data_IF_777602310848
#
_entry.id   IF_777602310848
#
_cell.length_a   1.000
_cell.length_b   1.000
_cell.length_c   1.000
_cell.angle_alpha   90.00
_cell.angle_beta   90.00
_cell.angle_gamma   90.00
#
_symmetry.space_group_name_H-M   'P 1'
#
loop_
_entity.id
_entity.type
_entity.pdbx_description
1 polymer ?
#
# COMPACT_ATOMS: atom_id res chain seq x y z
N UNK A 1 16.60 17.39 -7.26
CA UNK A 1 16.29 16.60 -6.22
C UNK A 1 16.72 16.01 -5.17
N UNK A 2 15.82 15.87 -4.17
CA UNK A 2 16.33 15.93 -2.64
C UNK A 2 17.16 14.68 -2.37
N UNK A 3 18.13 14.71 -1.63
CA UNK A 3 19.07 13.12 -1.15
C UNK A 3 18.21 11.70 -1.32
N UNK A 4 16.66 12.10 -0.65
CA UNK A 4 16.19 10.97 -0.52
C UNK A 4 15.46 10.63 -1.87
N UNK A 5 14.75 11.60 -2.05
CA UNK A 5 14.10 11.13 -3.89
C UNK A 5 15.49 10.39 -4.88
N UNK A 6 16.76 11.03 -4.88
CA UNK A 6 18.27 10.22 -5.11
C UNK A 6 17.84 9.05 -5.05
N UNK A 7 17.97 8.57 -3.58
CA UNK A 7 18.39 7.12 -3.12
C UNK A 7 16.91 6.56 -3.60
N UNK A 8 15.55 6.93 -3.41
CA UNK A 8 14.78 6.08 -3.86
C UNK A 8 15.06 5.82 -4.97
N UNK A 9 15.22 6.60 -6.00
CA UNK A 9 15.06 6.35 -7.28
C UNK A 9 16.19 5.56 -7.50
N UNK A 10 17.43 5.78 -6.81
CA UNK A 10 18.98 4.86 -7.33
C UNK A 10 18.30 3.34 -7.08
N UNK A 11 17.74 2.72 -6.01
CA UNK A 11 17.41 1.65 -5.58
C UNK A 11 15.81 1.25 -6.13
N UNK A 12 15.32 2.14 -6.97
CA UNK A 12 13.88 1.31 -8.03
C UNK A 12 14.74 1.10 -9.27
N UNK A 13 15.96 1.92 -9.38
CA UNK A 13 16.47 1.18 -10.51
C UNK A 13 17.48 0.30 -10.28
N UNK A 14 18.43 0.12 -9.64
CA UNK A 14 18.43 -1.28 -8.79
C UNK A 14 17.97 -2.65 -8.70
N UNK A 15 16.56 -2.29 -8.42
CA UNK A 15 15.78 -3.70 -8.04
C UNK A 15 15.21 -3.38 -9.23
N UNK A 16 15.41 -2.97 -10.57
CA UNK A 16 15.26 -3.59 -12.07
C UNK A 16 16.11 -4.37 -12.41
N UNK A 17 17.42 -4.19 -12.51
CA UNK A 17 18.98 -4.55 -12.84
C UNK A 17 18.81 -6.31 -12.12
N UNK A 18 18.17 -6.31 -10.97
CA UNK A 18 18.20 -7.66 -10.39
C UNK A 18 16.51 -8.37 -10.15
N UNK A 19 15.68 -7.89 -10.81
CA UNK A 19 14.42 -8.18 -10.69
C UNK A 19 13.97 -9.25 -12.02
N UNK A 20 14.43 -10.63 -11.71
CA UNK A 20 13.91 -11.45 -12.87
C UNK A 20 12.61 -11.34 -13.19
N UNK A 21 12.10 -12.13 -14.51
CA UNK A 21 10.95 -12.14 -15.05
C UNK A 21 10.21 -12.83 -14.35
N UNK A 22 8.82 -12.79 -14.34
CA UNK A 22 7.55 -13.69 -13.61
C UNK A 22 7.66 -14.68 -14.49
N UNK A 23 7.24 -15.88 -13.75
CA UNK A 23 7.54 -17.23 -14.36
C UNK A 23 6.48 -17.77 -14.41
N UNK A 24 5.02 -16.89 -13.62
CA UNK A 24 3.46 -17.29 -15.10
C UNK A 24 2.89 -16.16 -15.16
N UNK A 25 2.17 -16.25 -15.93
CA UNK A 25 1.01 -15.22 -15.76
C UNK A 25 -0.37 -15.27 -14.81
N UNK A 26 -0.09 -13.77 -13.90
CA UNK A 26 -1.33 -14.06 -13.48
C UNK A 26 -2.88 -14.34 -14.02
N UNK A 27 -2.92 -14.35 -14.97
CA UNK A 27 -4.72 -14.44 -15.41
C UNK A 27 -4.81 -15.63 -16.04
N UNK A 28 -3.21 -16.21 -16.43
CA UNK A 28 -4.04 -18.08 -16.84
C UNK A 28 -2.91 -18.85 -16.57
N UNK A 29 -1.94 -18.84 -15.84
CA UNK A 29 -0.98 -19.54 -15.38
C UNK A 29 0.22 -19.69 -15.59
N UNK A 30 0.09 -19.80 -17.31
CA UNK A 30 0.58 -20.04 -18.11
C UNK A 30 2.56 -19.16 -18.38
N UNK A 31 3.37 -19.82 -18.73
CA UNK A 31 5.17 -19.62 -18.28
C UNK A 31 5.33 -18.54 -19.56
N UNK A 32 4.65 -18.64 -20.66
CA UNK A 32 5.30 -17.98 -21.80
C UNK A 32 5.05 -16.38 -21.54
N UNK A 33 5.89 -15.81 -20.90
CA UNK A 33 5.56 -13.99 -20.32
C UNK A 33 6.83 -13.82 -21.23
N UNK A 34 6.81 -12.29 -21.34
CA UNK A 34 7.63 -11.46 -22.18
C UNK A 34 7.83 -10.54 -21.31
N UNK A 35 9.25 -9.58 -21.80
CA UNK A 35 9.23 -8.09 -22.14
C UNK A 35 8.21 -7.49 -23.08
N UNK A 36 7.29 -6.51 -22.42
CA UNK A 36 6.25 -5.64 -23.14
C UNK A 36 6.57 -4.19 -23.03
N UNK A 37 7.93 -3.75 -23.45
CA UNK A 37 8.34 -2.52 -23.15
C UNK A 37 8.52 -1.92 -21.54
N UNK A 38 8.93 -0.96 -21.55
CA UNK A 38 9.35 -0.20 -20.33
C UNK A 38 8.54 1.54 -19.89
N UNK A 39 8.12 2.16 -19.24
CA UNK A 39 7.97 3.68 -19.05
C UNK A 39 8.36 4.70 -17.81
N UNK A 40 8.13 5.20 -17.47
CA UNK A 40 8.51 6.23 -15.92
C UNK A 40 7.21 6.34 -15.64
N UNK A 41 7.48 6.54 -14.37
CA UNK A 41 6.52 6.82 -13.06
C UNK A 41 7.10 8.05 -12.64
N UNK A 42 5.48 8.53 -11.87
CA UNK A 42 5.85 10.04 -11.06
C UNK A 42 5.01 9.35 -9.59
N UNK A 43 5.47 9.25 -8.24
CA UNK A 43 5.38 8.50 -7.26
C UNK A 43 5.77 9.82 -5.91
N UNK A 44 4.97 10.04 -4.82
CA UNK A 44 4.87 11.11 -3.61
C UNK A 44 4.74 10.02 -2.42
N UNK A 45 5.79 10.06 -1.54
CA UNK A 45 6.63 9.32 -0.47
C UNK A 45 6.22 9.81 0.62
N UNK A 46 6.05 9.26 2.14
CA UNK A 46 6.02 10.11 2.99
C UNK A 46 7.22 9.77 3.53
N UNK A 47 7.99 10.47 3.68
CA UNK A 47 9.59 9.89 4.31
C UNK A 47 9.96 10.83 5.86
N UNK A 48 9.77 9.85 6.76
CA UNK A 48 10.25 10.44 8.15
C UNK A 48 11.44 10.99 8.13
N UNK A 49 11.92 12.06 8.60
CA UNK A 49 13.09 12.86 9.13
C UNK A 49 13.00 13.06 10.81
N UNK A 50 14.06 13.03 11.57
CA UNK A 50 14.00 13.36 12.72
C UNK A 50 12.90 14.78 13.61
N UNK A 51 11.74 14.91 13.33
CA UNK A 51 10.81 15.86 13.82
C UNK A 51 9.56 15.79 13.05
N UNK A 52 9.74 15.85 11.70
CA UNK A 52 8.43 16.40 10.99
C UNK A 52 9.01 15.77 9.52
N UNK A 53 8.29 14.62 9.36
CA UNK A 53 8.75 13.94 8.25
C UNK A 53 8.14 14.63 6.83
N UNK A 54 8.72 14.12 5.90
CA UNK A 54 8.24 15.48 4.77
C UNK A 54 7.39 14.28 3.04
N UNK A 55 6.76 14.84 2.53
CA UNK A 55 6.38 14.65 1.26
C UNK A 55 7.47 14.67 0.44
N UNK A 56 8.23 13.63 -0.21
CA UNK A 56 9.44 13.25 -1.36
C UNK A 56 8.68 12.85 -3.07
N UNK A 57 9.04 13.86 -3.86
CA UNK A 57 8.02 13.80 -5.07
C UNK A 57 9.08 13.39 -5.42
N UNK A 58 9.11 11.82 -6.56
CA UNK A 58 10.42 11.05 -7.16
C UNK A 58 9.57 10.78 -8.52
N UNK A 59 10.19 11.33 -9.50
CA UNK A 59 10.12 11.25 -10.86
C UNK A 59 10.83 9.97 -11.58
N UNK A 60 10.62 9.62 -12.69
CA UNK A 60 11.45 9.37 -13.44
C UNK A 60 12.09 7.62 -13.03
N UNK A 61 10.95 7.18 -12.11
CA UNK A 61 10.47 5.52 -11.70
C UNK A 61 10.80 4.46 -12.71
N UNK A 62 11.28 3.48 -13.01
CA UNK A 62 11.38 3.03 -13.90
C UNK A 62 10.29 1.84 -13.89
N UNK A 63 9.79 1.31 -14.61
CA UNK A 63 8.58 0.34 -15.01
C UNK A 63 8.81 -0.38 -16.13
N UNK A 64 9.02 -1.62 -15.80
CA UNK A 64 8.75 -2.73 -16.87
C UNK A 64 7.35 -3.45 -17.16
N UNK A 65 7.19 -3.24 -18.14
CA UNK A 65 5.57 -4.14 -18.44
C UNK A 65 6.13 -5.88 -18.90
N UNK A 66 5.41 -6.43 -18.65
CA UNK A 66 5.08 -8.08 -18.64
C UNK A 66 3.85 -8.21 -20.00
N UNK A 67 3.89 -9.27 -20.84
CA UNK A 67 3.24 -9.71 -21.34
C UNK A 67 3.07 -11.10 -21.46
N UNK A 68 1.71 -11.48 -21.47
CA UNK A 68 1.59 -13.16 -22.00
C UNK A 68 1.01 -13.13 -23.19
N UNK A 69 1.79 -14.35 -23.58
CA UNK A 69 2.02 -14.42 -25.21
C UNK A 69 0.63 -15.36 -25.27
N UNK A 70 0.18 -15.95 -24.83
CA UNK A 70 -1.15 -17.14 -24.39
C UNK A 70 -2.26 -16.37 -24.37
N UNK A 71 -2.43 -15.62 -23.78
CA UNK A 71 -3.92 -14.87 -22.99
C UNK A 71 -3.69 -13.35 -23.50
N UNK A 72 -2.46 -12.57 -23.63
CA UNK A 72 -2.46 -11.61 -24.52
C UNK A 72 -2.24 -10.42 -22.62
N UNK A 73 -2.86 -10.58 -21.65
CA UNK A 73 -2.73 -10.40 -20.41
C UNK A 73 -1.28 -9.46 -20.49
N UNK A 74 -1.53 -7.98 -20.01
CA UNK A 74 -0.37 -6.87 -19.65
C UNK A 74 -0.22 -6.41 -18.53
N UNK A 75 0.47 -6.40 -17.57
CA UNK A 75 0.75 -5.89 -16.28
C UNK A 75 2.19 -5.41 -16.38
N UNK A 76 2.09 -4.72 -15.35
CA UNK A 76 3.55 -4.03 -14.71
C UNK A 76 3.93 -4.79 -13.90
N UNK A 77 5.66 -4.60 -13.41
CA UNK A 77 6.59 -4.90 -12.46
C UNK A 77 6.52 -3.72 -11.68
N UNK A 78 5.91 -3.87 -10.65
CA UNK A 78 6.18 -2.70 -9.96
C UNK A 78 7.52 -2.97 -8.95
N UNK A 79 8.14 -1.88 -8.21
CA UNK A 79 8.77 -2.25 -6.98
C UNK A 79 8.41 -1.98 -5.86
N UNK A 80 8.60 -2.74 -4.80
CA UNK A 80 8.16 -2.59 -3.40
C UNK A 80 7.98 -1.34 -3.39
N UNK A 81 6.57 -1.67 -2.39
CA UNK A 81 5.88 -0.07 -1.89
C UNK A 81 5.71 0.71 -2.71
N UNK A 82 5.53 0.57 -4.42
CA UNK A 82 5.06 1.44 -5.66
C UNK A 82 3.47 1.28 -5.63
N UNK A 83 2.69 1.79 -5.53
CA UNK A 83 1.12 1.84 -6.08
C UNK A 83 0.78 1.73 -7.43
N UNK A 84 -0.22 0.56 -8.02
CA UNK A 84 -0.27 0.65 -9.18
C UNK A 84 -1.07 1.96 -9.72
N UNK A 85 -0.64 2.60 -10.54
CA UNK A 85 -1.90 3.98 -11.10
C UNK A 85 -1.81 4.85 -9.88
N UNK A 86 -1.16 5.23 -9.16
CA UNK A 86 -1.44 6.04 -7.96
C UNK A 86 0.22 6.91 -7.52
N UNK A 87 0.00 8.37 -7.74
CA UNK A 87 1.40 9.07 -7.60
C UNK A 87 1.35 9.20 -6.11
N UNK A 88 0.02 9.71 -5.36
CA UNK A 88 0.77 9.62 -3.98
C UNK A 88 0.38 8.40 -3.45
N UNK A 89 1.44 7.83 -2.86
CA UNK A 89 1.31 6.48 -2.19
C UNK A 89 1.10 6.64 -0.77
N UNK A 90 0.83 4.72 -0.69
CA UNK A 90 0.01 4.75 1.07
C UNK A 90 0.81 5.14 2.07
N UNK A 91 2.12 5.47 1.86
CA UNK A 91 2.44 5.58 3.26
C UNK A 91 2.08 7.29 3.16
N UNK A 92 1.81 8.63 2.25
CA UNK A 92 1.28 9.74 2.83
C UNK A 92 -0.16 9.34 3.26
N UNK A 93 -0.59 8.45 2.56
CA UNK A 93 -2.40 8.72 3.03
C UNK A 93 -2.20 7.97 4.55
N UNK A 94 -1.27 6.98 4.87
CA UNK A 94 -1.45 6.69 6.46
C UNK A 94 -0.90 7.75 7.48
N UNK A 95 0.20 9.13 6.81
CA UNK A 95 0.45 10.12 7.95
C UNK A 95 -0.81 10.77 7.50
N UNK A 96 -1.37 11.02 6.45
CA UNK A 96 -2.54 12.30 6.21
C UNK A 96 -3.57 11.52 7.68
N UNK A 97 -4.04 10.28 7.46
CA UNK A 97 -5.05 9.91 8.42
C UNK A 97 -4.61 9.60 9.73
N UNK A 98 -2.90 9.17 9.99
CA UNK A 98 -2.74 9.41 11.47
C UNK A 98 -2.86 11.03 12.32
N UNK A 99 -2.63 11.49 11.48
CA UNK A 99 -2.51 13.10 11.48
C UNK A 99 -4.07 13.88 11.93
N UNK A 100 -4.86 13.39 10.62
CA UNK A 100 -6.16 13.09 11.04
C UNK A 100 -6.85 12.99 12.44
N UNK A 101 -6.45 11.69 12.77
CA UNK A 101 -7.15 10.76 13.85
C UNK A 101 -6.45 12.06 15.10
N UNK A 102 -5.34 12.61 15.15
CA UNK A 102 -4.79 13.31 16.09
C UNK A 102 -4.93 14.54 15.80
N UNK A 103 -6.19 15.00 15.04
CA UNK A 103 -7.15 16.00 15.00
C UNK A 103 -6.46 17.20 14.49
N UNK A 104 -6.42 17.02 13.35
CA UNK A 104 -5.87 17.51 12.21
C UNK A 104 -6.69 17.99 11.40
N UNK A 105 -6.84 19.04 10.91
CA UNK A 105 -7.73 19.54 9.97
C UNK A 105 -7.71 18.75 8.43
N UNK A 106 -8.57 19.02 7.59
CA UNK A 106 -8.06 17.53 6.41
C UNK A 106 -7.83 19.15 5.47
N UNK A 107 -7.63 20.50 6.10
CA UNK A 107 -6.74 22.06 5.85
C UNK A 107 -5.33 21.60 5.76
N UNK A 108 -4.85 21.66 6.97
CA UNK A 108 -3.60 21.51 7.74
C UNK A 108 -2.74 20.20 6.87
N UNK A 109 -4.17 18.59 6.60
CA UNK A 109 -3.41 17.66 6.01
C UNK A 109 -3.03 17.87 4.25
N UNK A 110 -4.10 18.81 3.92
CA UNK A 110 -3.21 19.21 2.57
C UNK A 110 -2.08 19.42 2.50
N UNK A 111 -2.01 20.89 2.88
CA UNK A 111 -0.84 21.88 2.93
C UNK A 111 0.45 21.12 3.69
N UNK A 112 0.13 19.87 4.71
CA UNK A 112 1.06 19.20 5.13
C UNK A 112 1.88 18.21 3.83
N UNK A 113 0.72 17.54 2.94
CA UNK A 113 1.17 17.07 2.32
C UNK A 113 1.27 17.28 0.40
N UNK A 114 1.09 18.27 0.38
CA UNK A 114 1.25 19.44 -0.59
C UNK A 114 -0.08 18.65 -1.45
N UNK A 115 -0.90 18.52 -1.38
CA UNK A 115 -2.08 18.15 -2.28
C UNK A 115 -3.58 19.33 -2.05
N UNK A 116 -4.18 18.53 -3.12
CA UNK A 116 -5.47 19.54 -2.85
C UNK A 116 -6.60 19.11 -1.70
N UNK A 117 -7.42 19.67 -0.51
CA UNK A 117 -8.83 19.37 0.15
C UNK A 117 -9.20 18.30 -0.28
N UNK A 118 -9.63 18.05 -2.07
CA UNK A 118 -10.56 17.21 -2.52
C UNK A 118 -9.47 16.07 -2.82
N UNK A 119 -8.15 15.81 -2.86
CA UNK A 119 -7.37 14.17 -2.53
C UNK A 119 -7.19 13.91 -1.32
N UNK A 120 -7.11 15.04 -0.10
CA UNK A 120 -7.29 14.18 1.28
C UNK A 120 -8.60 13.53 1.14
N UNK A 121 -10.02 14.10 0.97
CA UNK A 121 -10.92 13.66 1.14
C UNK A 121 -10.97 12.46 0.09
N UNK A 122 -10.76 12.15 -0.84
CA UNK A 122 -10.69 10.82 -1.22
C UNK A 122 -9.91 9.87 -0.34
N UNK A 123 -8.90 10.23 0.20
CA UNK A 123 -8.08 9.20 0.63
C UNK A 123 -8.96 8.11 1.96
N UNK A 124 -9.86 8.81 2.58
CA UNK A 124 -11.09 8.22 3.49
C UNK A 124 -11.94 6.82 3.02
N UNK A 125 -12.48 6.82 1.77
CA UNK A 125 -13.36 5.95 1.11
C UNK A 125 -12.10 4.85 0.56
N UNK A 126 -10.71 5.32 0.03
CA UNK A 126 -9.82 4.78 -0.38
C UNK A 126 -9.66 3.55 0.58
N UNK A 127 -8.72 4.25 2.26
CA UNK A 127 -8.44 3.31 3.43
C UNK A 127 -9.21 2.20 3.76
N UNK A 128 -11.02 2.59 3.95
CA UNK A 128 -11.96 2.03 3.82
C UNK A 128 -12.24 0.86 3.21
N UNK A 129 -11.75 0.86 1.21
CA UNK A 129 -12.08 -0.18 0.47
C UNK A 129 -10.71 -1.28 0.59
N UNK A 130 -9.60 -0.42 1.47
CA UNK A 130 -7.99 -0.74 1.13
C UNK A 130 -8.61 -2.76 1.69
N UNK A 131 -9.25 -3.54 2.93
CA UNK A 131 -9.53 -4.03 3.51
C UNK A 131 -10.90 -4.53 3.80
N UNK A 132 -11.33 -5.54 4.05
CA UNK A 132 -12.69 -6.09 5.25
C UNK A 132 -12.14 -5.83 6.38
N UNK A 133 -12.67 -4.79 7.48
CA UNK A 133 -12.16 -5.07 8.82
C UNK A 133 -12.13 -6.66 9.33
N UNK A 134 -13.38 -7.22 9.23
CA UNK A 134 -13.44 -8.70 9.83
C UNK A 134 -12.48 -9.49 9.13
N UNK A 135 -11.91 -9.52 7.93
CA UNK A 135 -10.84 -10.08 7.61
C UNK A 135 -9.53 -10.04 8.08
N UNK A 136 -9.45 -8.16 8.12
CA UNK A 136 -8.19 -7.94 9.17
C UNK A 136 -7.80 -8.24 10.23
N UNK A 137 -8.95 -8.29 11.27
CA UNK A 137 -9.34 -9.32 12.66
C UNK A 137 -9.15 -10.16 12.65
N UNK A 138 -9.44 -10.77 11.50
CA UNK A 138 -9.18 -12.79 11.40
C UNK A 138 -7.65 -12.43 11.81
N UNK A 139 -7.01 -12.24 10.64
CA UNK A 139 -5.46 -12.15 10.38
C UNK A 139 -4.76 -11.80 11.52
N UNK A 140 -5.25 -10.44 12.45
CA UNK A 140 -4.49 -10.20 13.41
C UNK A 140 -4.51 -11.61 14.43
N UNK A 141 -5.69 -11.82 14.84
CA UNK A 141 -6.13 -12.88 15.70
C UNK A 141 -5.41 -13.93 14.96
N UNK A 142 -5.06 -14.32 14.03
CA UNK A 142 -4.30 -15.52 13.59
C UNK A 142 -2.54 -15.71 13.66
N UNK A 143 -2.36 -14.38 13.56
CA UNK A 143 -0.90 -13.60 13.84
C UNK A 143 -0.47 -13.83 15.49
N UNK A 144 -1.26 -13.18 15.97
CA UNK A 144 -1.25 -13.07 17.92
C UNK A 144 -1.53 -14.76 18.43
N UNK A 145 -2.20 -15.32 17.96
CA UNK A 145 -2.55 -17.11 18.46
C UNK A 145 -3.82 -16.66 19.33
N UNK A 146 -4.47 -15.43 19.57
CA UNK A 146 -5.42 -15.38 20.62
C UNK A 146 -6.31 -14.09 20.61
N UNK A 147 -7.58 -13.55 20.87
CA UNK A 147 -8.41 -12.58 20.74
C UNK A 147 -7.82 -11.29 21.37
N UNK A 148 -7.50 -10.69 20.48
CA UNK A 148 -7.03 -8.74 20.78
C UNK A 148 -7.89 -7.69 20.69
N UNK A 149 -8.58 -7.14 21.67
CA UNK A 149 -8.92 -6.09 21.64
C UNK A 149 -8.29 -4.85 20.79
N UNK A 150 -8.45 -4.45 19.20
CA UNK A 150 -7.73 -3.41 18.60
C UNK A 150 -8.22 -1.97 19.12
N UNK A 151 -7.37 -1.32 20.04
CA UNK A 151 -7.69 -0.01 20.50
C UNK A 151 -7.82 0.49 19.01
N UNK A 152 -9.79 1.03 19.42
CA UNK A 152 -10.72 1.78 18.25
C UNK A 152 -10.58 3.44 19.70
N UNK A 153 -9.49 4.43 18.93
CA UNK A 153 -9.09 5.42 19.89
C UNK A 153 -10.34 6.65 19.44
N UNK A 154 -11.30 7.23 20.35
CA UNK A 154 -11.82 8.71 20.26
C UNK A 154 -11.83 8.90 18.92
N UNK A 155 -12.56 8.36 18.18
CA UNK A 155 -13.34 8.67 16.57
C UNK A 155 -13.57 10.49 16.70
N UNK A 156 -13.41 11.23 16.24
CA UNK A 156 -13.96 12.98 16.55
C UNK A 156 -15.21 12.90 16.12
N UNK A 157 -15.94 13.87 16.98
CA UNK A 157 -18.07 13.63 16.49
C UNK A 157 -18.13 13.68 15.32
N UNK A 158 -17.27 14.58 14.72
CA UNK A 158 -17.47 15.24 13.39
C UNK A 158 -17.59 14.03 12.12
N UNK A 159 -16.51 13.02 12.35
CA UNK A 159 -16.09 11.85 11.84
C UNK A 159 -17.17 10.79 12.45
N UNK A 160 -17.58 10.56 13.66
CA UNK A 160 -18.13 9.49 13.94
C UNK A 160 -19.17 8.80 13.06
N UNK A 161 -19.91 10.08 12.92
CA UNK A 161 -21.60 10.54 12.19
C UNK A 161 -21.59 9.34 10.44
N UNK A 162 -20.19 9.56 9.87
CA UNK A 162 -20.08 9.00 8.87
C UNK A 162 -19.84 7.43 8.70
N UNK A 163 -20.06 6.22 8.10
CA UNK A 163 -19.77 4.98 8.04
C UNK A 163 -18.99 4.82 7.72
N UNK A 164 -18.37 5.55 6.67
CA UNK A 164 -17.12 4.86 5.48
C UNK A 164 -15.80 5.82 6.54
N UNK A 165 -16.01 6.86 7.10
CA UNK A 165 -14.86 7.55 7.98
C UNK A 165 -14.75 5.85 8.91
N UNK A 166 -15.45 5.69 9.61
CA UNK A 166 -15.48 4.40 10.74
C UNK A 166 -15.23 3.19 10.19
N UNK A 167 -15.34 3.13 8.84
CA UNK A 167 -14.57 1.90 8.68
C UNK A 167 -13.05 2.47 7.98
N UNK A 168 -12.73 3.28 7.77
CA UNK A 168 -11.66 3.87 7.14
C UNK A 168 -10.78 3.44 8.31
N UNK A 169 -11.17 4.54 9.18
CA UNK A 169 -10.32 3.85 10.86
C UNK A 169 -10.32 2.81 11.53
N UNK A 170 -11.33 1.79 11.22
CA UNK A 170 -11.12 0.44 11.83
C UNK A 170 -9.76 -0.06 10.76
N UNK A 171 -9.70 0.00 9.89
CA UNK A 171 -9.00 -0.92 8.48
C UNK A 171 -7.63 -0.43 8.64
N UNK A 172 -7.55 1.37 8.89
CA UNK A 172 -6.46 2.04 9.42
C UNK A 172 -5.90 1.13 10.81
N UNK A 173 -6.52 1.17 12.20
CA UNK A 173 -6.22 0.91 13.71
C UNK A 173 -6.01 -1.23 12.83
N UNK A 174 -6.51 -1.64 12.24
CA UNK A 174 -6.32 -2.88 12.64
C UNK A 174 -4.79 -3.31 11.57
N UNK A 175 -4.56 -2.30 10.75
CA UNK A 175 -2.90 -2.29 10.35
C UNK A 175 -2.01 -1.85 10.92
N UNK A 176 -2.17 -1.11 11.46
CA UNK A 176 -1.32 -0.81 12.64
C UNK A 176 -1.03 -1.81 13.42
N UNK A 177 -1.89 -2.50 14.16
CA UNK A 177 -1.62 -3.43 15.10
C UNK A 177 -1.78 -4.62 14.46
N UNK A 178 -1.95 -4.97 12.93
CA UNK A 178 -1.21 -6.15 12.32
C UNK A 178 0.53 -6.19 12.18
N UNK A 179 0.83 -4.56 11.71
CA UNK A 179 1.98 -4.50 12.36
C UNK A 179 2.92 -4.62 13.14
N UNK A 180 2.59 -4.15 14.33
CA UNK A 180 2.90 -4.04 15.54
C UNK A 180 3.19 -5.11 16.03
N UNK A 181 2.24 -6.38 15.59
CA UNK A 181 1.87 -7.57 15.75
C UNK A 181 3.15 -8.56 14.94
N UNK A 182 3.62 -7.94 13.72
CA UNK A 182 4.31 -8.75 12.72
C UNK A 182 5.57 -7.96 12.59
N UNK A 183 5.55 -6.95 13.94
CA UNK A 183 7.53 -6.11 14.37
C UNK A 183 7.86 -5.79 12.97
N UNK A 184 7.07 -5.36 11.88
CA UNK A 184 7.66 -4.40 10.90
C UNK A 184 7.95 -3.13 11.06
N UNK A 185 8.93 -3.01 10.36
CA UNK A 185 9.43 -1.06 9.89
C UNK A 185 8.84 -0.46 8.97
N UNK A 186 8.71 0.49 9.04
CA UNK A 186 7.81 1.10 9.86
C UNK A 186 6.40 0.65 10.26
N UNK A 187 5.98 0.68 11.64
CA UNK A 187 4.57 -0.05 11.74
C UNK A 187 3.92 0.89 10.90
N UNK A 188 2.29 -0.12 10.73
CA UNK A 188 1.09 0.59 10.10
C UNK A 188 0.26 0.10 8.71
N UNK A 189 -0.36 0.76 8.18
CA UNK A 189 -0.75 1.09 7.18
C UNK A 189 0.37 0.44 5.78
N UNK A 190 1.43 1.36 6.21
CA UNK A 190 2.27 1.91 4.62
C UNK A 190 2.95 0.20 4.51
N UNK A 191 3.12 -0.53 5.88
CA UNK A 191 4.38 -1.41 5.92
C UNK A 191 3.32 -3.09 5.32
N UNK A 192 2.09 -3.13 6.00
CA UNK A 192 1.92 -4.22 5.82
C UNK A 192 1.83 -4.21 4.42
N UNK A 193 0.89 -3.42 3.37
CA UNK A 193 0.74 -3.44 2.34
C UNK A 193 1.70 -2.92 1.36
N UNK A 194 3.00 -2.39 1.52
CA UNK A 194 4.46 -2.77 1.19
C UNK A 194 4.75 -3.99 1.09
N UNK A 195 4.20 -5.03 2.16
CA UNK A 195 5.28 -6.32 2.68
C UNK A 195 4.13 -7.22 1.53
N UNK A 196 3.02 -7.35 1.73
CA UNK A 196 2.18 -7.87 0.54
C UNK A 196 1.84 -7.56 -0.77
N UNK A 197 2.46 -6.07 -1.21
CA UNK A 197 2.43 -5.91 -2.49
C UNK A 197 4.15 -6.44 -2.85
N UNK A 198 5.16 -6.58 -1.81
CA UNK A 198 6.47 -7.17 -2.02
C UNK A 198 6.74 -8.54 -2.32
N UNK A 199 5.35 -9.09 -1.68
CA UNK A 199 5.53 -10.88 -1.50
C UNK A 199 5.00 -11.09 -2.30
N UNK A 200 4.09 -10.76 -3.51
CA UNK A 200 3.70 -11.17 -4.80
C UNK A 200 4.81 -10.64 -5.61
N UNK A 201 4.75 -12.19 -6.31
CA UNK A 201 5.86 -12.47 -6.93
C UNK A 201 5.55 -11.76 -8.03
N UNK A 202 5.97 -10.68 -8.39
CA UNK A 202 6.48 -9.47 -9.40
C UNK A 202 5.17 -9.31 -10.31
N UNK A 203 3.78 -9.31 -9.30
CA UNK A 203 2.53 -9.08 -10.33
C UNK A 203 1.57 -7.93 -8.96
N UNK A 204 1.44 -6.78 -9.79
CA UNK A 204 0.66 -5.67 -9.43
C UNK A 204 -0.55 -5.48 -10.05
N UNK A 205 -1.71 -5.91 -10.24
CA UNK A 205 -2.94 -5.32 -11.30
C UNK A 205 -4.23 -4.46 -10.57
N UNK A 206 -4.19 -4.13 -9.34
CA UNK A 206 -5.27 -3.88 -8.64
C UNK A 206 -5.80 -2.46 -9.50
N UNK A 207 -6.69 -2.38 -10.17
CA UNK A 207 -7.82 -1.16 -10.38
C UNK A 207 -8.12 -0.11 -9.42
N UNK A 208 -8.46 -0.94 -7.83
CA UNK A 208 -8.96 -0.24 -7.19
C UNK A 208 -8.25 -0.56 -5.46
N UNK A 209 -8.20 -0.28 -4.79
CA UNK A 209 -7.17 -0.12 -3.40
C UNK A 209 -7.03 -1.03 -2.75
N UNK A 210 -8.17 -1.99 -2.73
CA UNK A 210 -8.59 -3.34 -2.28
C UNK A 210 -7.58 -4.40 -2.74
N UNK A 211 -7.30 -4.61 -1.55
CA UNK A 211 -5.69 -6.12 -1.02
C UNK A 211 -6.68 -7.33 -0.90
N UNK A 212 -7.28 -8.02 -2.15
CA UNK A 212 -8.36 -9.11 -1.93
C UNK A 212 -7.04 -10.43 -0.84
N UNK A 213 -6.16 -9.98 -0.65
CA UNK A 213 -5.32 -11.16 0.48
C UNK A 213 -6.12 -11.03 1.67
N UNK A 214 -6.70 -9.58 2.32
CA UNK A 214 -7.23 -9.77 3.51
C UNK A 214 -8.86 -9.57 2.64
N UNK A 215 -9.07 -9.72 1.94
CA UNK A 215 -10.93 -9.86 1.48
C UNK A 215 -11.07 -11.22 1.07
N UNK A 216 -12.24 -11.80 1.52
CA UNK A 216 -12.56 -13.31 1.05
C UNK A 216 -12.98 -13.24 -0.61
N UNK A 217 -12.12 -14.08 -1.17
CA UNK A 217 -12.60 -15.10 -1.91
C UNK A 217 -11.21 -15.94 -2.02
N UNK A 218 -11.74 -17.31 -1.61
CA UNK A 218 -10.72 -18.19 -1.15
C UNK A 218 -10.39 -18.67 -2.85
N UNK A 219 -8.93 -18.28 -2.96
CA UNK A 219 -8.48 -18.85 -4.18
C UNK A 219 -7.40 -20.16 -3.75
N UNK A 220 -7.33 -21.04 -3.48
CA UNK A 220 -7.04 -22.38 -2.76
C UNK A 220 -5.17 -22.42 -3.17
N UNK A 221 -4.69 -21.53 -3.05
CA UNK A 221 -2.93 -21.22 -3.51
C UNK A 221 -2.36 -20.78 -1.80
N UNK A 222 -2.27 -21.85 -0.78
CA UNK A 222 -0.93 -21.51 0.49
C UNK A 222 -0.37 -20.58 0.26
N UNK A 223 -0.66 -19.41 0.83
CA UNK A 223 0.20 -18.50 1.03
C UNK A 223 0.99 -18.76 2.08
N UNK A 224 2.25 -18.68 1.57
CA UNK A 224 3.42 -19.33 2.58
C UNK A 224 3.73 -18.25 3.71
N UNK A 225 3.60 -18.93 4.88
CA UNK A 225 4.30 -18.49 6.05
C UNK A 225 5.13 -16.94 5.74
N UNK A 226 4.56 -15.66 6.03
CA UNK A 226 5.63 -14.78 6.40
C UNK A 226 7.02 -15.05 6.93
N UNK A 227 8.15 -16.02 6.31
CA UNK A 227 9.25 -15.84 7.13
C UNK A 227 9.71 -14.68 6.68
N UNK A 228 9.74 -13.59 7.76
CA UNK A 228 10.98 -12.59 7.90
C UNK A 228 11.81 -13.04 7.66
#
# INVERSE_FOLDING_TARGET
MCKEASHLLSWYQHYYETAGKAKRCPQCGQEHIVFNGSGVRTAEFWIDDDGDGKVVHVNDIPIRRFRCQDCRHSWQLLPPGLMPRRRIQLCVVAKGLERLLAGDTLAQIAELCHCSLSTVRRWIPWVADVADPADLMARLVEVVGAPIAVPTPAIPPRINSNPTWRRAAKVFFGFEALAAALRMEPPGLRSVVCAVLGNRDRHTTYARPSIPEFGIKRFGGQMGIFVM
#
